data_IF_092975582598
#
_entry.id   IF_092975582598
#
_cell.length_a   1.000
_cell.length_b   1.000
_cell.length_c   1.000
_cell.angle_alpha   90.00
_cell.angle_beta   90.00
_cell.angle_gamma   90.00
#
_symmetry.space_group_name_H-M   'P 1'
#
loop_
_entity.id
_entity.type
_entity.pdbx_description
1 polymer ?
#
# COMPACT_ATOMS: atom_id res chain seq x y z
N UNK A 1 40.84 -4.20 14.96
CA UNK A 1 39.83 -4.85 15.31
C UNK A 1 38.42 -4.56 15.54
N UNK A 2 38.43 -3.42 16.07
CA UNK A 2 37.16 -2.95 16.64
C UNK A 2 36.26 -2.92 15.71
N UNK A 3 36.91 -1.45 14.36
CA UNK A 3 35.71 -0.87 13.28
C UNK A 3 34.86 -2.06 12.53
N UNK A 4 35.33 -2.75 12.26
CA UNK A 4 34.57 -4.24 11.24
C UNK A 4 33.16 -4.72 12.22
N UNK A 5 32.83 -4.71 13.33
CA UNK A 5 32.18 -4.48 14.03
C UNK A 5 30.87 -3.57 14.30
N UNK A 6 31.54 -2.51 14.00
CA UNK A 6 30.31 -1.18 14.03
C UNK A 6 29.49 -1.10 13.04
N UNK A 7 29.93 -1.57 12.00
CA UNK A 7 29.53 -1.69 10.34
C UNK A 7 28.30 -2.86 10.45
N UNK A 8 28.23 -3.40 11.66
CA UNK A 8 27.18 -4.72 11.59
C UNK A 8 25.57 -4.17 12.59
N UNK A 9 26.11 -3.42 13.63
CA UNK A 9 24.92 -2.85 14.21
C UNK A 9 23.88 -2.00 13.48
N UNK A 10 22.89 -2.30 12.90
CA UNK A 10 21.87 -1.37 12.67
C UNK A 10 21.39 -0.31 14.10
N UNK A 11 21.93 0.73 13.57
CA UNK A 11 21.74 1.75 14.85
C UNK A 11 20.04 1.73 15.18
N UNK A 12 20.12 2.32 16.44
CA UNK A 12 18.64 2.80 17.26
C UNK A 12 17.75 3.26 16.28
N UNK A 13 18.11 4.28 15.38
CA UNK A 13 18.40 5.44 14.68
C UNK A 13 17.54 4.90 13.31
N UNK A 14 18.44 4.37 13.19
CA UNK A 14 17.86 3.35 11.50
C UNK A 14 16.65 2.44 11.96
N UNK A 15 16.81 2.20 12.51
CA UNK A 15 15.26 1.17 13.31
C UNK A 15 14.03 1.68 13.39
N UNK A 16 14.18 2.77 14.07
CA UNK A 16 13.41 3.99 14.06
C UNK A 16 12.70 4.78 12.58
N UNK A 17 13.56 4.22 11.82
CA UNK A 17 13.29 5.51 10.45
C UNK A 17 12.92 4.44 9.55
N UNK A 18 13.58 2.84 9.95
CA UNK A 18 13.39 1.50 9.42
C UNK A 18 11.65 1.69 9.32
N UNK A 19 10.96 1.53 10.70
CA UNK A 19 9.76 1.58 11.24
C UNK A 19 8.74 2.63 10.64
N UNK A 20 9.15 3.82 10.79
CA UNK A 20 8.65 5.07 10.12
C UNK A 20 8.22 4.80 8.65
N UNK A 21 9.02 4.44 7.45
CA UNK A 21 9.12 4.10 6.05
C UNK A 21 7.63 3.45 5.99
N UNK A 22 7.78 2.29 6.95
CA UNK A 22 6.74 1.62 6.42
C UNK A 22 5.16 1.89 6.63
N UNK A 23 5.20 2.47 7.80
CA UNK A 23 4.07 3.32 8.43
C UNK A 23 3.71 4.46 7.52
N UNK A 24 4.82 4.75 7.15
CA UNK A 24 4.50 6.59 5.83
C UNK A 24 3.42 5.72 5.03
N UNK A 25 3.47 4.75 4.71
CA UNK A 25 2.31 4.42 3.10
C UNK A 25 0.98 4.91 4.21
N UNK A 26 0.54 4.24 5.30
CA UNK A 26 -0.65 3.99 6.14
C UNK A 26 -0.91 5.87 6.50
N UNK A 27 -0.12 6.76 6.84
CA UNK A 27 -0.32 8.01 7.91
C UNK A 27 -0.56 8.90 6.57
N UNK A 28 0.16 8.73 5.31
CA UNK A 28 0.45 9.28 3.65
C UNK A 28 -0.95 8.91 3.32
N UNK A 29 -1.88 7.95 3.22
CA UNK A 29 -3.03 7.65 2.49
C UNK A 29 -4.41 8.30 3.43
N UNK A 30 -3.57 8.57 4.80
CA UNK A 30 -4.66 9.04 5.65
C UNK A 30 -4.60 10.55 5.60
N UNK A 31 -4.10 11.25 4.64
CA UNK A 31 -3.88 12.42 4.68
C UNK A 31 -3.72 13.00 3.06
N UNK A 32 -3.17 12.57 2.21
CA UNK A 32 -3.99 12.44 0.79
C UNK A 32 -4.29 11.13 0.05
N UNK A 33 -5.75 10.82 0.05
CA UNK A 33 -6.35 9.21 -0.98
C UNK A 33 -6.45 9.96 -2.37
N UNK A 34 -6.04 9.81 -3.10
CA UNK A 34 -6.04 8.12 -3.52
C UNK A 34 -3.99 7.22 -3.40
N UNK A 35 -3.38 8.49 -3.48
CA UNK A 35 -2.14 8.32 -3.93
C UNK A 35 -0.94 8.79 -2.46
N UNK A 36 -1.66 9.03 -1.47
CA UNK A 36 -1.00 9.35 -0.52
C UNK A 36 -0.15 8.33 0.12
N UNK A 37 -0.45 7.15 -0.15
CA UNK A 37 0.04 5.97 0.22
C UNK A 37 1.55 5.74 0.32
N UNK A 38 1.42 6.13 -1.17
CA UNK A 38 3.44 6.11 -1.84
C UNK A 38 3.70 7.40 -1.49
N UNK A 39 3.60 8.37 -1.88
CA UNK A 39 3.90 9.59 -1.32
C UNK A 39 4.67 9.69 0.49
N UNK A 40 3.38 9.07 1.63
CA UNK A 40 4.40 9.01 2.76
C UNK A 40 5.47 8.16 2.69
N UNK A 41 5.30 7.01 1.99
CA UNK A 41 6.40 5.85 2.19
C UNK A 41 7.63 6.67 1.34
N UNK A 42 7.42 7.19 0.37
CA UNK A 42 8.47 8.10 -0.78
C UNK A 42 9.19 9.11 0.09
N UNK A 43 8.51 10.00 0.84
CA UNK A 43 8.99 11.36 1.59
C UNK A 43 9.88 10.74 2.72
N UNK A 44 9.25 9.94 3.16
CA UNK A 44 10.30 9.22 4.29
C UNK A 44 11.56 8.78 3.97
N UNK A 45 11.70 7.62 2.94
CA UNK A 45 12.26 6.74 2.69
C UNK A 45 13.51 7.76 1.73
N UNK A 46 13.68 8.72 0.80
CA UNK A 46 14.31 10.41 0.21
C UNK A 46 15.12 10.69 1.97
N UNK A 47 14.17 10.68 2.86
CA UNK A 47 15.11 11.66 3.57
C UNK A 47 16.07 10.95 4.20
N UNK A 48 16.24 9.20 3.73
CA UNK A 48 17.15 9.01 5.07
C UNK A 48 17.90 7.98 4.49
N UNK A 49 17.66 7.68 3.00
CA UNK A 49 18.75 6.98 1.71
C UNK A 49 19.84 6.45 1.79
N UNK A 50 20.37 7.82 2.09
CA UNK A 50 21.37 7.87 1.58
C UNK A 50 22.58 8.22 2.95
N UNK A 51 21.85 8.26 3.85
CA UNK A 51 22.48 8.01 5.67
C UNK A 51 22.35 6.79 5.90
N UNK A 52 21.62 5.90 5.48
CA UNK A 52 21.35 4.44 6.14
C UNK A 52 20.95 3.47 5.25
N UNK A 53 21.96 2.64 5.00
CA UNK A 53 21.73 1.88 3.75
C UNK A 53 20.18 0.63 4.57
N UNK A 54 20.47 0.26 5.68
CA UNK A 54 18.90 -0.54 6.55
C UNK A 54 17.79 0.50 5.94
N UNK A 55 17.58 2.00 6.23
CA UNK A 55 16.88 2.39 5.73
C UNK A 55 16.51 2.45 3.69
N UNK A 56 17.22 2.53 3.03
CA UNK A 56 17.20 2.35 2.12
C UNK A 56 16.42 1.07 1.37
N UNK A 57 17.01 -0.40 2.32
CA UNK A 57 16.45 -1.57 2.08
C UNK A 57 15.19 -1.66 2.19
N UNK A 58 14.77 -0.99 3.33
CA UNK A 58 13.37 -0.90 3.88
C UNK A 58 12.20 -0.30 3.24
N UNK A 59 12.88 0.76 2.93
CA UNK A 59 12.25 2.24 2.04
C UNK A 59 11.75 1.33 0.33
N UNK A 60 12.63 0.80 0.03
CA UNK A 60 12.33 0.49 -1.51
C UNK A 60 11.24 -0.76 -1.16
N UNK A 61 11.10 -1.82 -0.11
CA UNK A 61 10.13 -2.79 -0.10
C UNK A 61 9.00 -1.84 0.24
N UNK A 62 8.93 -1.06 1.48
CA UNK A 62 7.81 -0.26 1.81
C UNK A 62 6.88 0.81 0.38
N UNK A 63 7.93 1.36 -0.10
CA UNK A 63 7.30 2.08 -1.95
C UNK A 63 6.77 1.06 -2.45
N UNK A 64 7.86 0.02 -3.08
CA UNK A 64 6.61 -1.17 -3.85
C UNK A 64 5.47 -1.63 -3.45
N UNK A 65 6.01 -1.93 -2.38
CA UNK A 65 4.67 -2.48 -1.50
C UNK A 65 3.09 -1.34 -1.21
N UNK A 66 3.28 -0.13 -1.81
CA UNK A 66 2.61 0.75 -1.63
C UNK A 66 2.32 1.33 -3.20
N UNK A 67 3.11 1.13 -3.89
CA UNK A 67 2.58 0.67 -5.26
C UNK A 67 1.60 -0.21 -5.62
N UNK A 68 1.83 -1.25 -5.41
CA UNK A 68 1.45 -2.79 -5.63
C UNK A 68 0.08 -2.39 -4.88
N UNK A 69 -0.43 -1.85 -3.98
CA UNK A 69 -1.58 -2.09 -2.94
C UNK A 69 -2.28 -1.13 -3.81
N UNK A 70 -1.50 0.44 -4.63
CA UNK A 70 -2.30 1.07 -5.21
C UNK A 70 -2.93 0.53 -6.50
N UNK A 71 -1.81 0.07 -7.56
CA UNK A 71 -2.08 -0.77 -8.46
C UNK A 71 -3.48 -1.21 -8.68
N UNK A 72 -3.49 -2.14 -7.50
CA UNK A 72 -4.74 -3.39 -6.91
C UNK A 72 -5.47 -3.06 -6.90
N UNK A 73 -5.78 -1.44 -5.94
CA UNK A 73 -7.40 -0.49 -6.08
C UNK A 73 -7.51 0.08 -7.56
N UNK A 74 -6.65 0.89 -8.15
CA UNK A 74 -6.85 0.97 -9.42
C UNK A 74 -7.27 -0.36 -10.57
N UNK A 75 -7.28 -1.01 -10.41
CA UNK A 75 -7.62 -2.57 -11.35
C UNK A 75 -9.18 -3.19 -10.71
N UNK A 76 -9.06 -2.29 -9.41
CA UNK A 76 -10.13 -3.21 -8.96
C UNK A 76 -11.22 -2.18 -9.15
N UNK A 77 -11.28 -0.43 -9.68
CA UNK A 77 -11.99 0.17 -10.26
C UNK A 77 -12.37 0.35 -11.04
N UNK A 78 -10.88 -0.34 -12.14
CA UNK A 78 -11.49 -0.35 -13.05
C UNK A 78 -12.33 -1.65 -13.69
N UNK A 79 -12.42 -2.42 -13.29
CA UNK A 79 -12.93 -4.26 -13.32
C UNK A 79 -14.50 -3.83 -12.68
N UNK A 80 -14.46 -2.73 -11.85
CA UNK A 80 -16.07 -2.37 -11.33
C UNK A 80 -16.65 -1.27 -12.38
N UNK A 81 -15.83 -0.56 -12.78
CA UNK A 81 -16.16 0.27 -13.66
C UNK A 81 -17.06 -0.32 -14.99
N UNK A 82 -16.64 -0.95 -15.56
CA UNK A 82 -16.44 -1.57 -16.65
C UNK A 82 -18.03 -3.01 -16.98
N UNK A 83 -17.91 -3.30 -15.18
CA UNK A 83 -19.09 -4.34 -14.84
C UNK A 83 -20.39 -3.37 -15.15
N UNK A 84 -20.15 -2.19 -13.73
CA UNK A 84 -21.22 -1.21 -13.50
C UNK A 84 -22.12 -0.76 -15.04
N UNK A 85 -20.72 -0.48 -15.71
CA UNK A 85 -20.93 -0.03 -17.34
C UNK A 85 -21.78 -0.80 -18.21
N UNK A 86 -21.41 -1.90 -18.52
CA UNK A 86 -21.75 -3.21 -19.21
C UNK A 86 -23.43 -3.12 -18.72
N UNK A 87 -23.80 -3.37 -17.21
CA UNK A 87 -25.21 -3.23 -16.95
C UNK A 87 -25.82 -2.17 -17.12
N UNK A 88 -25.42 -0.69 -17.08
CA UNK A 88 -26.31 -0.18 -17.30
C UNK A 88 -26.65 0.32 -18.68
N UNK A 89 -25.26 -0.18 -19.69
CA UNK A 89 -25.77 -0.30 -21.02
C UNK A 89 -26.69 -1.29 -21.68
N UNK A 90 -26.67 -2.69 -20.70
CA UNK A 90 -28.25 -3.45 -20.95
C UNK A 90 -29.26 -2.92 -20.67
N UNK A 91 -29.26 -2.55 -19.39
CA UNK A 91 -31.07 -2.30 -18.96
C UNK A 91 -31.39 -1.00 -19.49
N UNK A 92 -30.57 -0.05 -20.44
CA UNK A 92 -30.70 1.08 -21.73
C UNK A 92 -31.10 0.13 -22.96
N UNK A 93 -30.61 -0.69 -23.08
CA UNK A 93 -31.11 -1.83 -24.44
C UNK A 93 -32.71 -2.23 -24.07
N UNK A 94 -32.49 -2.83 -23.08
CA UNK A 94 -34.12 -3.78 -22.57
C UNK A 94 -35.32 -2.67 -21.86
N UNK A 95 -35.00 -1.62 -22.01
CA UNK A 95 -35.95 -0.79 -21.34
C UNK A 95 -37.06 -1.20 -19.66
N UNK A 96 -36.37 -1.21 -19.46
CA UNK A 96 -36.67 -1.78 -17.94
C UNK A 96 -36.65 -1.12 -16.99
N UNK A 97 -37.57 0.02 -16.53
CA UNK A 97 -37.14 1.17 -15.49
C UNK A 97 -37.75 0.82 -14.54
N UNK A 98 -37.91 -0.30 -14.16
CA UNK A 98 -38.65 -0.89 -12.48
C UNK A 98 -37.24 -1.51 -11.45
N UNK A 99 -36.38 -1.73 -12.10
CA UNK A 99 -35.07 -2.36 -10.93
C UNK A 99 -34.38 -1.66 -10.37
N UNK A 100 -34.44 -0.29 -10.01
CA UNK A 100 -33.35 0.68 -9.54
C UNK A 100 -33.08 0.38 -8.42
N UNK A 101 -33.32 -0.20 -7.75
CA UNK A 101 -33.14 -0.73 -5.99
C UNK A 101 -32.11 -1.51 -5.44
N UNK A 102 -32.29 -2.62 -6.04
CA UNK A 102 -31.46 -3.48 -5.96
C UNK A 102 -29.98 -3.93 -6.42
N UNK A 103 -29.54 -3.12 -7.60
CA UNK A 103 -28.24 -3.28 -7.54
C UNK A 103 -26.85 -2.38 -7.10
N UNK A 104 -27.42 -1.20 -6.46
CA UNK A 104 -26.85 -0.08 -6.00
C UNK A 104 -26.03 -0.91 -4.77
N UNK A 105 -26.78 -1.87 -3.66
CA UNK A 105 -26.46 -2.73 -2.92
C UNK A 105 -25.61 -3.43 -3.41
N UNK A 106 -25.38 -4.36 -3.90
CA UNK A 106 -24.57 -5.58 -4.18
C UNK A 106 -23.25 -4.75 -4.66
N UNK A 107 -23.81 -3.63 -5.46
CA UNK A 107 -22.23 -3.21 -6.35
C UNK A 107 -21.49 -2.52 -5.27
N UNK A 108 -22.56 -2.25 -4.23
CA UNK A 108 -21.67 -0.66 -3.30
C UNK A 108 -20.86 -1.32 -2.28
N UNK A 109 -21.46 -3.04 -1.86
CA UNK A 109 -20.89 -4.30 -0.88
C UNK A 109 -19.94 -5.08 -1.61
N UNK A 110 -20.06 -5.27 -2.89
CA UNK A 110 -18.78 -5.82 -3.43
C UNK A 110 -17.64 -4.84 -3.83
N UNK A 111 -17.91 -3.39 -4.28
CA UNK A 111 -16.49 -2.21 -4.15
C UNK A 111 -16.31 -2.33 -2.79
N UNK A 112 -17.13 -1.94 -1.98
CA UNK A 112 -16.74 -1.22 -0.53
C UNK A 112 -15.98 -2.72 0.18
N UNK A 113 -16.36 -3.87 0.04
CA UNK A 113 -15.68 -4.74 0.97
C UNK A 113 -14.41 -5.46 0.22
N UNK A 114 -14.14 -4.89 -1.10
CA UNK A 114 -12.79 -5.77 -1.76
C UNK A 114 -12.18 -4.31 -1.20
N UNK A 115 -12.52 -3.19 -1.24
CA UNK A 115 -11.39 -1.77 -1.11
C UNK A 115 -11.10 -1.87 0.78
N UNK A 116 -11.79 -2.21 1.33
CA UNK A 116 -11.68 -2.37 2.45
C UNK A 116 -10.98 -3.62 3.29
N UNK A 117 -10.63 -4.31 2.66
CA UNK A 117 -10.49 -5.75 2.45
C UNK A 117 -8.96 -5.70 2.03
N UNK A 118 -8.22 -4.96 1.01
CA UNK A 118 -7.52 -4.55 0.17
C UNK A 118 -6.50 -3.51 1.23
N UNK A 119 -7.62 -2.70 1.64
CA UNK A 119 -6.82 -1.64 3.13
C UNK A 119 -6.55 -2.57 4.38
N UNK A 120 -7.30 -3.16 4.65
CA UNK A 120 -7.01 -3.99 5.93
C UNK A 120 -5.52 -5.22 5.79
N UNK A 121 -5.82 -5.41 4.59
CA UNK A 121 -4.35 -6.22 4.10
C UNK A 121 -3.17 -5.43 4.31
N UNK A 122 -3.29 -3.71 3.52
CA UNK A 122 -2.20 -3.38 3.56
C UNK A 122 -2.29 -2.55 4.82
N UNK A 123 -2.76 -2.37 6.15
CA UNK A 123 -2.64 -2.05 7.41
C UNK A 123 -1.49 -3.04 7.58
N UNK A 124 -2.40 -4.38 7.80
CA UNK A 124 -1.48 -5.57 8.38
C UNK A 124 -0.02 -5.81 7.92
N UNK A 125 -0.01 -6.07 6.63
CA UNK A 125 1.01 -5.79 6.54
C UNK A 125 2.41 -5.02 6.44
N UNK A 126 1.90 -3.70 6.75
CA UNK A 126 2.97 -2.38 6.72
C UNK A 126 3.24 -2.10 8.39
N UNK A 127 2.32 -3.18 9.28
CA UNK A 127 2.80 -2.92 10.91
C UNK A 127 3.58 -3.84 11.18
N UNK A 128 3.40 -5.33 10.33
CA UNK A 128 4.03 -6.06 10.35
C UNK A 128 5.76 -5.79 10.17
N UNK A 129 5.73 -5.03 9.05
CA UNK A 129 7.07 -4.96 8.60
C UNK A 129 7.45 -3.56 9.42
N UNK A 130 6.43 -2.55 9.97
CA UNK A 130 7.29 -2.08 10.79
C UNK A 130 8.04 -2.44 12.06
N UNK A 131 7.02 -3.31 12.53
CA UNK A 131 7.49 -4.34 13.96
C UNK A 131 8.72 -4.85 13.57
N UNK A 132 8.92 -5.30 12.40
CA UNK A 132 10.24 -6.25 12.56
C UNK A 132 11.65 -5.11 11.90
N UNK A 133 11.30 -3.97 11.33
CA UNK A 133 12.45 -3.23 11.03
C UNK A 133 12.63 -2.19 12.32
N UNK A 134 11.50 -2.19 13.44
CA UNK A 134 12.10 -1.44 14.69
C UNK A 134 13.31 -2.51 15.26
N UNK A 135 12.66 -4.29 15.42
CA UNK A 135 13.68 -4.96 15.74
C UNK A 135 14.99 -5.29 15.19
N UNK A 136 15.11 -4.34 13.75
CA UNK A 136 16.56 -4.17 12.93
C UNK A 136 16.48 -5.31 12.04
N UNK A 137 15.52 -6.40 11.91
CA UNK A 137 15.34 -7.40 10.76
C UNK A 137 14.54 -6.92 9.76
N UNK A 138 15.42 -7.25 8.81
CA UNK A 138 14.69 -6.94 7.20
C UNK A 138 13.30 -7.46 6.64
N UNK A 139 12.54 -6.33 6.24
CA UNK A 139 11.24 -7.18 6.03
C UNK A 139 11.16 -7.16 3.98
N UNK A 140 10.69 -8.61 4.02
CA UNK A 140 10.23 -8.57 2.36
C UNK A 140 8.62 -9.05 2.25
N UNK A 141 7.62 -8.04 1.71
CA UNK A 141 6.76 -8.19 1.19
C UNK A 141 6.36 -9.38 0.17
N UNK A 142 5.58 -10.47 0.82
CA UNK A 142 5.52 -11.11 -0.49
C UNK A 142 5.01 -11.29 -1.50
N UNK A 143 3.95 -10.15 -1.77
CA UNK A 143 3.25 -9.73 -2.77
C UNK A 143 3.57 -8.45 -3.58
N UNK A 144 4.81 -8.11 -3.15
CA UNK A 144 5.27 -6.78 -3.82
C UNK A 144 5.96 -6.94 -4.83
N UNK A 145 5.28 -6.06 -6.09
CA UNK A 145 6.27 -5.79 -7.09
C UNK A 145 7.47 -5.01 -7.24
N UNK A 146 8.42 -5.08 -7.36
CA UNK A 146 9.73 -4.72 -7.34
C UNK A 146 10.22 -3.98 -8.35
N UNK A 147 9.47 -2.83 -8.50
CA UNK A 147 9.60 -1.60 -9.55
C UNK A 147 10.77 -0.55 -8.84
N UNK A 148 11.08 -0.49 -7.53
CA UNK A 148 11.96 0.53 -7.18
C UNK A 148 13.09 -0.81 -6.89
N UNK A 149 14.38 -0.39 -7.43
CA UNK A 149 15.77 -0.99 -7.10
C UNK A 149 16.41 -0.40 -6.36
#
# INVERSE_FOLDING_TARGET
>A
METQNDDLRIERDDRTWGFLVHLGGIIGNAVFSPVGNIIGALVIWLFKKNESRFVDIEGKEAVNFQITMSLLMVALSIINGLISGAWTFTRFLLSDPVRYSHHWDTEFFFTFGFSKAIWAVNLAFSIIAAIQANKGNHYRYPFSLRLVK
#
